data_IF_799388400904
#
_entry.id   IF_799388400904
#
_cell.length_a   1.000
_cell.length_b   1.000
_cell.length_c   1.000
_cell.angle_alpha   90.00
_cell.angle_beta   90.00
_cell.angle_gamma   90.00
#
_symmetry.space_group_name_H-M   'P 1'
#
loop_
_entity.id
_entity.type
_entity.pdbx_description
1 polymer ?
#
# COMPACT_ATOMS: atom_id res chain seq x y z
N UNK A 1 -15.05 3.16 4.12
CA UNK A 1 -15.73 2.63 3.22
C UNK A 1 -15.94 3.64 2.34
N UNK A 2 -15.91 2.98 0.78
CA UNK A 2 -16.58 3.99 -0.31
C UNK A 2 -17.31 2.48 -1.15
N UNK A 3 -18.52 3.10 -1.90
CA UNK A 3 -19.35 2.47 -2.48
C UNK A 3 -18.96 2.32 -3.56
N UNK A 4 -17.72 2.93 -4.02
CA UNK A 4 -17.49 2.91 -5.41
C UNK A 4 -15.64 1.71 -5.51
N UNK A 5 -15.35 0.96 -5.71
CA UNK A 5 -14.00 -0.07 -6.09
C UNK A 5 -12.95 1.07 -6.22
N UNK A 6 -12.19 1.17 -5.98
CA UNK A 6 -11.10 2.12 -5.77
C UNK A 6 -9.58 1.94 -6.96
N UNK A 7 -9.04 2.36 -7.20
CA UNK A 7 -8.00 1.96 -8.31
C UNK A 7 -6.76 1.60 -7.20
N UNK A 8 -6.21 0.58 -7.85
CA UNK A 8 -4.79 0.16 -6.46
C UNK A 8 -3.95 1.29 -5.97
N UNK A 9 -3.74 2.43 -7.23
CA UNK A 9 -2.81 2.98 -7.03
C UNK A 9 -3.50 4.53 -7.65
N UNK A 10 -3.79 5.47 -6.43
CA UNK A 10 -3.52 6.77 -6.98
C UNK A 10 -2.63 8.23 -6.67
N UNK A 11 -2.75 8.84 -7.41
CA UNK A 11 -1.90 10.03 -7.54
C UNK A 11 -3.13 10.89 -6.71
N UNK A 12 -2.34 11.74 -5.57
CA UNK A 12 -2.72 12.71 -4.36
C UNK A 12 -1.68 14.15 -4.80
N UNK A 13 -1.84 14.74 -5.37
CA UNK A 13 -0.33 15.87 -5.26
C UNK A 13 0.89 15.23 -5.80
N UNK A 14 1.39 15.51 -4.71
CA UNK A 14 2.78 15.08 -5.16
C UNK A 14 3.17 13.60 -4.28
N UNK A 15 2.09 13.07 -3.85
CA UNK A 15 1.65 12.09 -3.23
C UNK A 15 1.29 10.96 -4.11
N UNK A 16 1.61 8.93 -3.64
CA UNK A 16 0.96 8.29 -4.30
C UNK A 16 0.02 7.92 -2.90
N UNK A 17 -1.21 7.49 -3.40
CA UNK A 17 -1.87 6.43 -2.02
C UNK A 17 -1.91 4.87 -2.89
N UNK A 18 -1.38 3.95 -2.29
CA UNK A 18 -1.62 2.81 -2.38
C UNK A 18 -3.15 2.47 -1.74
N UNK A 19 -3.77 1.76 -2.70
CA UNK A 19 -5.45 1.22 -1.62
C UNK A 19 -4.93 -0.59 -1.80
N UNK A 20 -4.88 -0.91 -0.73
CA UNK A 20 -4.36 -2.76 -0.80
C UNK A 20 -5.19 -3.44 0.45
N UNK A 21 -5.19 -4.53 0.14
CA UNK A 21 -6.10 -5.20 1.10
C UNK A 21 -7.37 -4.93 0.53
N UNK A 22 -7.79 -5.19 -0.06
CA UNK A 22 -8.95 -4.75 -0.87
C UNK A 22 -10.25 -5.54 -0.02
N UNK A 23 -10.88 -5.32 1.18
CA UNK A 23 -12.28 -6.60 1.44
C UNK A 23 -13.64 -5.89 1.06
N UNK A 24 -14.35 -6.48 0.61
CA UNK A 24 -15.29 -6.66 -0.07
C UNK A 24 -16.54 -6.58 0.95
N UNK A 25 -17.35 -5.95 1.49
CA UNK A 25 -18.46 -6.17 2.34
C UNK A 25 -19.71 -6.19 1.33
N UNK A 26 -20.27 -6.90 1.18
CA UNK A 26 -21.91 -6.84 0.40
C UNK A 26 -22.91 -7.06 1.90
N UNK A 27 -23.47 -5.97 1.69
CA UNK A 27 -25.16 -5.85 2.56
C UNK A 27 -26.00 -5.96 2.48
N UNK A 28 -27.05 -7.09 2.91
CA UNK A 28 -28.28 -6.67 1.95
C UNK A 28 -29.44 -5.71 1.91
N UNK A 29 -29.04 -4.55 3.06
CA UNK A 29 -29.78 -3.59 2.74
C UNK A 29 -29.30 -2.46 2.44
N UNK A 30 -27.87 -1.75 2.31
CA UNK A 30 -26.96 -0.72 1.68
C UNK A 30 -25.67 -1.29 1.02
N UNK A 31 -26.03 -2.77 0.44
CA UNK A 31 -25.08 -2.98 -0.87
C UNK A 31 -23.68 -3.35 -0.67
N UNK A 32 -22.95 -3.04 -2.10
CA UNK A 32 -21.71 -3.58 -1.45
C UNK A 32 -20.59 -2.56 -1.41
N UNK A 33 -19.96 -2.48 -0.43
CA UNK A 33 -19.05 -1.84 0.04
C UNK A 33 -17.47 -2.05 0.26
N UNK A 34 -16.60 -1.29 0.03
CA UNK A 34 -14.82 -1.84 0.01
C UNK A 34 -14.30 -1.19 0.68
N UNK A 35 -13.08 -1.50 1.51
CA UNK A 35 -12.36 -1.21 2.11
C UNK A 35 -10.89 -1.57 2.13
N UNK A 36 -10.39 -1.02 2.46
CA UNK A 36 -8.57 -1.24 1.78
C UNK A 36 -7.66 -0.51 3.02
N UNK A 37 -6.89 -1.13 3.16
CA UNK A 37 -5.83 -0.46 3.78
C UNK A 37 -4.87 0.64 3.45
N UNK A 38 -4.45 1.88 3.49
CA UNK A 38 -3.90 2.33 2.64
C UNK A 38 -2.74 3.33 3.01
N UNK A 39 -1.68 2.91 2.15
CA UNK A 39 -0.45 3.59 2.38
C UNK A 39 -0.04 4.69 1.33
N UNK A 40 0.30 5.68 2.24
CA UNK A 40 0.65 7.25 1.79
C UNK A 40 2.25 7.64 1.47
N UNK A 41 2.65 7.48 -0.08
CA UNK A 41 4.13 7.57 -0.19
C UNK A 41 4.60 8.68 -0.68
N UNK A 42 5.43 9.67 -0.50
CA UNK A 42 5.61 10.96 -0.32
C UNK A 42 7.52 10.77 -0.64
N UNK A 43 7.96 10.10 -1.02
CA UNK A 43 9.36 9.45 -1.16
C UNK A 43 9.34 8.19 -2.36
N UNK A 44 9.86 8.63 -3.01
CA UNK A 44 10.04 7.15 -4.35
C UNK A 44 10.99 7.23 -4.61
N UNK A 45 12.36 7.07 -3.38
CA UNK A 45 13.10 6.06 -3.67
C UNK A 45 12.69 4.28 -3.15
N UNK A 46 13.12 3.71 -3.96
CA UNK A 46 12.58 2.98 -3.46
C UNK A 46 12.73 2.04 -2.06
N UNK A 47 13.47 2.16 -1.25
CA UNK A 47 14.18 1.75 0.37
C UNK A 47 12.62 2.70 0.61
N UNK A 48 12.19 3.98 0.59
CA UNK A 48 11.21 4.48 1.39
C UNK A 48 10.00 4.17 0.90
N UNK A 49 9.88 4.13 -0.16
CA UNK A 49 8.23 3.47 -0.57
C UNK A 49 8.21 2.18 -0.08
N UNK A 50 9.03 0.87 0.25
CA UNK A 50 8.74 -0.04 1.02
C UNK A 50 8.48 0.01 2.12
N UNK A 51 9.27 0.71 2.89
CA UNK A 51 8.97 1.38 4.36
C UNK A 51 7.66 2.02 4.85
N UNK A 52 7.58 2.73 3.91
CA UNK A 52 5.85 3.36 3.80
C UNK A 52 5.03 2.35 3.73
N UNK A 53 5.19 1.26 3.05
CA UNK A 53 4.63 0.05 2.79
C UNK A 53 4.54 -0.89 3.85
N UNK A 54 5.49 -0.72 4.57
CA UNK A 54 5.72 -2.16 5.51
C UNK A 54 4.82 -1.09 6.53
N UNK A 55 5.14 0.30 6.97
CA UNK A 55 4.23 1.14 7.94
C UNK A 55 2.94 0.83 8.06
N UNK A 56 2.50 0.67 6.81
CA UNK A 56 0.56 0.71 6.68
C UNK A 56 0.01 -0.08 7.28
N UNK A 57 1.00 -1.29 7.50
CA UNK A 57 0.51 -2.60 8.54
C UNK A 57 1.04 -2.76 9.88
N UNK A 58 2.65 -2.13 9.90
CA UNK A 58 3.20 -2.04 10.87
C UNK A 58 3.85 -0.82 11.30
N UNK A 59 2.81 0.28 12.21
CA UNK A 59 3.16 1.61 12.21
C UNK A 59 3.89 2.54 12.69
N UNK A 60 4.41 1.26 13.87
CA UNK A 60 5.45 1.66 14.67
C UNK A 60 6.79 0.64 14.53
N UNK A 61 7.72 0.79 14.91
CA UNK A 61 8.59 -0.40 15.40
C UNK A 61 8.40 -1.25 16.32
N UNK A 62 8.28 -0.76 17.32
CA UNK A 62 7.49 -1.66 18.18
C UNK A 62 7.03 -2.54 17.67
N UNK A 63 5.57 -2.42 16.82
CA UNK A 63 4.87 -3.14 16.28
C UNK A 63 5.51 -4.33 15.14
N UNK A 64 6.56 -4.02 14.41
CA UNK A 64 7.39 -4.90 13.49
C UNK A 64 8.45 -5.90 14.47
N UNK A 65 9.31 -5.28 15.95
CA UNK A 65 9.89 -5.74 16.54
C UNK A 65 8.86 -6.93 17.37
N UNK A 66 7.91 -6.71 17.30
CA UNK A 66 6.24 -7.63 18.02
C UNK A 66 6.11 -8.74 17.71
N UNK A 67 5.83 -8.60 16.45
CA UNK A 67 5.35 -9.45 15.40
C UNK A 67 7.07 -10.38 15.18
N UNK A 68 7.99 -9.84 14.71
CA UNK A 68 9.24 -10.67 14.43
C UNK A 68 9.23 -11.51 16.25
N UNK A 69 9.48 -10.84 17.72
CA UNK A 69 9.37 -11.82 18.38
C UNK A 69 8.38 -12.64 18.62
N UNK A 70 7.28 -12.47 18.58
CA UNK A 70 6.47 -13.82 18.70
C UNK A 70 6.88 -14.53 17.82
N UNK A 71 7.25 -14.22 17.19
CA UNK A 71 7.56 -15.54 16.17
C UNK A 71 6.35 -16.26 15.06
N UNK A 72 6.26 -17.21 14.82
CA UNK A 72 4.94 -18.03 14.38
C UNK A 72 4.39 -17.73 13.25
N UNK A 73 2.98 -17.61 13.50
CA UNK A 73 2.34 -17.22 11.87
C UNK A 73 2.14 -15.56 12.04
N UNK A 74 2.59 -15.08 13.22
CA UNK A 74 2.86 -13.25 13.34
C UNK A 74 4.18 -12.78 12.41
N UNK A 75 5.47 -13.60 13.05
CA UNK A 75 6.36 -13.30 11.84
C UNK A 75 6.14 -13.90 10.44
N UNK A 76 5.64 -14.69 9.99
CA UNK A 76 5.45 -15.26 8.69
C UNK A 76 4.10 -14.19 8.11
N UNK A 77 3.78 -14.01 8.73
CA UNK A 77 2.85 -11.97 8.25
C UNK A 77 3.71 -11.54 8.08
N UNK A 78 4.44 -10.67 8.94
CA UNK A 78 5.79 -9.90 8.33
C UNK A 78 6.08 -10.05 7.37
N UNK A 79 6.94 -11.27 7.44
CA UNK A 79 8.09 -11.45 6.25
C UNK A 79 6.79 -11.40 4.67
N UNK A 80 5.62 -12.35 4.95
CA UNK A 80 5.19 -11.77 3.70
C UNK A 80 4.48 -10.64 3.03
N UNK A 81 4.19 -10.06 3.94
CA UNK A 81 4.09 -8.31 3.73
C UNK A 81 5.73 -7.53 3.62
N UNK A 82 6.62 -7.91 4.07
CA UNK A 82 7.78 -7.41 3.46
C UNK A 82 8.07 -7.96 2.07
N UNK A 83 7.87 -9.14 1.99
CA UNK A 83 7.87 -9.73 0.63
C UNK A 83 6.97 -9.01 -0.96
N UNK A 84 5.70 -8.54 -0.34
CA UNK A 84 4.81 -7.97 -0.97
C UNK A 84 5.74 -6.91 -1.36
N UNK A 85 5.66 -5.90 -0.25
CA UNK A 85 6.08 -4.50 -0.29
C UNK A 85 7.40 -4.12 -1.06
N UNK A 86 8.37 -5.72 -1.20
CA UNK A 86 9.64 -5.21 -1.97
C UNK A 86 9.02 -5.37 -3.36
N UNK A 87 7.94 -6.29 -3.80
CA UNK A 87 7.66 -6.45 -5.23
C UNK A 87 6.52 -5.78 -5.88
N UNK A 88 5.62 -5.01 -4.60
CA UNK A 88 4.96 -3.72 -4.77
C UNK A 88 5.34 -1.82 -5.01
N UNK A 89 6.60 -2.06 -4.44
CA UNK A 89 7.50 -0.88 -4.55
C UNK A 89 7.83 -0.88 -6.20
N UNK A 90 8.16 -1.87 -7.36
CA UNK A 90 8.32 -1.72 -8.33
C UNK A 90 7.35 -1.17 -9.24
N UNK A 91 5.53 -1.28 -8.93
CA UNK A 91 4.44 -1.03 -9.82
C UNK A 91 4.66 0.53 -9.25
N UNK A 92 4.21 0.61 -8.39
CA UNK A 92 5.02 2.35 -7.68
C UNK A 92 5.60 3.41 -8.44
N UNK A 93 7.00 3.01 -9.03
CA UNK A 93 7.94 3.18 -8.89
C UNK A 93 7.46 3.07 -10.54
N UNK A 94 7.09 2.19 -11.21
CA UNK A 94 6.39 2.69 -12.52
C UNK A 94 5.58 3.63 -12.49
N UNK A 95 4.44 3.47 -11.86
CA UNK A 95 3.33 4.42 -11.82
C UNK A 95 3.66 5.57 -11.54
N UNK A 96 4.50 6.22 -10.60
CA UNK A 96 5.54 7.60 -10.28
C UNK A 96 6.00 7.84 -11.88
N UNK A 97 6.81 7.21 -12.57
CA UNK A 97 7.83 7.52 -13.75
C UNK A 97 6.60 7.70 -14.93
N UNK A 98 5.74 6.61 -15.20
CA UNK A 98 5.10 6.52 -16.44
C UNK A 98 4.11 7.72 -16.21
N UNK A 99 3.60 8.65 -14.45
CA UNK A 99 2.90 9.40 -14.84
C UNK A 99 4.12 11.14 -15.37
N UNK A 100 5.13 10.92 -15.21
CA UNK A 100 6.01 12.31 -15.69
C UNK A 100 6.53 11.99 -16.80
N UNK A 101 6.18 10.68 -17.55
CA UNK A 101 6.42 11.07 -19.27
C UNK A 101 5.75 11.72 -20.54
N UNK A 102 4.75 12.82 -19.90
CA UNK A 102 4.22 13.16 -20.25
C UNK A 102 4.68 14.82 -20.01
N UNK A 103 5.62 15.38 -20.79
CA UNK A 103 5.73 16.35 -20.79
C UNK A 103 7.49 16.28 -21.38
N UNK A 104 7.72 16.32 -22.51
CA UNK A 104 8.33 16.92 -23.68
C UNK A 104 7.57 17.11 -24.88
N UNK A 105 7.01 18.66 -24.38
CA UNK A 105 6.04 19.04 -25.63
C UNK A 105 7.87 19.85 -26.36
N UNK A 106 8.11 19.82 -27.60
CA UNK A 106 9.17 20.10 -28.28
C UNK A 106 8.57 19.47 -29.71
#
# INVERSE_FOLDING_TARGET
MSKDKLPKLARMGHKVVAYLDEVKETDTETGESYFYHKAVIDSFNRPDIIESLVRSKYPTYGAELASINNGGEDFSNYEAWRTFSKAFAYEVETFYTSGELSLETE
#
